data_IF_431913330307
#
_entry.id   IF_431913330307
#
_cell.length_a   1.000
_cell.length_b   1.000
_cell.length_c   1.000
_cell.angle_alpha   90.00
_cell.angle_beta   90.00
_cell.angle_gamma   90.00
#
_symmetry.space_group_name_H-M   'P 1'
#
loop_
_entity.id
_entity.type
_entity.pdbx_description
1 polymer ?
#
# COMPACT_ATOMS: atom_id res chain seq x y z
N UNK A 1 -58.80 48.77 -58.06
CA UNK A 1 -57.38 48.20 -57.66
C UNK A 1 -56.16 48.05 -58.53
N UNK A 2 -55.61 49.36 -58.94
CA UNK A 2 -54.53 49.06 -60.15
C UNK A 2 -52.96 48.69 -59.88
N UNK A 3 -52.77 47.60 -60.47
CA UNK A 3 -51.63 46.69 -60.14
C UNK A 3 -50.42 47.79 -60.44
N UNK A 4 -49.21 48.09 -59.70
CA UNK A 4 -48.17 48.30 -60.34
C UNK A 4 -47.34 47.70 -61.02
N UNK A 5 -47.52 47.93 -62.27
CA UNK A 5 -46.03 46.91 -62.65
C UNK A 5 -44.98 47.24 -62.36
N UNK A 6 -44.01 45.99 -61.87
CA UNK A 6 -42.51 46.10 -61.27
C UNK A 6 -42.01 46.67 -62.42
N UNK A 7 -41.49 47.63 -62.55
CA UNK A 7 -40.25 48.44 -63.97
C UNK A 7 -39.27 47.09 -64.11
N UNK A 8 -38.74 46.96 -65.67
CA UNK A 8 -37.69 45.60 -65.70
C UNK A 8 -36.46 46.01 -65.17
N UNK A 9 -35.73 44.69 -64.30
CA UNK A 9 -34.31 45.23 -64.04
C UNK A 9 -33.60 45.36 -65.04
N UNK A 10 -32.73 46.15 -64.72
CA UNK A 10 -32.02 46.55 -65.73
C UNK A 10 -30.68 45.70 -65.92
N UNK A 11 -30.68 45.26 -67.49
CA UNK A 11 -29.58 44.42 -68.09
C UNK A 11 -28.12 44.46 -67.05
N UNK A 12 -27.59 43.61 -66.59
CA UNK A 12 -26.42 43.48 -66.12
C UNK A 12 -25.24 44.21 -67.28
N UNK A 13 -24.68 45.11 -66.57
CA UNK A 13 -23.59 46.20 -67.24
C UNK A 13 -22.43 45.32 -67.79
N UNK A 14 -22.59 43.96 -68.30
CA UNK A 14 -21.37 43.19 -68.53
C UNK A 14 -20.24 43.49 -69.23
N UNK A 15 -19.84 44.59 -69.90
CA UNK A 15 -18.98 45.79 -70.42
C UNK A 15 -18.02 46.39 -69.55
N UNK A 16 -18.21 47.05 -68.66
CA UNK A 16 -17.96 47.69 -67.95
C UNK A 16 -16.37 46.88 -67.86
N UNK A 17 -15.10 48.29 -68.04
CA UNK A 17 -13.93 47.72 -67.21
C UNK A 17 -13.46 47.43 -65.82
N UNK A 18 -14.34 47.66 -65.03
CA UNK A 18 -14.87 47.10 -63.53
C UNK A 18 -14.81 45.81 -63.70
N UNK A 19 -15.99 45.00 -64.35
CA UNK A 19 -16.38 43.65 -64.43
C UNK A 19 -15.03 42.61 -64.51
N UNK A 20 -14.21 43.22 -65.02
CA UNK A 20 -12.80 41.92 -65.05
C UNK A 20 -12.21 42.65 -63.58
N UNK A 21 -11.70 43.12 -62.92
CA UNK A 21 -11.75 43.78 -62.06
C UNK A 21 -12.02 42.85 -60.37
N UNK A 22 -13.46 43.01 -61.29
CA UNK A 22 -14.38 42.48 -59.78
C UNK A 22 -13.96 41.30 -59.63
N UNK A 23 -14.31 40.34 -61.31
CA UNK A 23 -14.21 38.88 -61.69
C UNK A 23 -12.29 38.31 -61.34
N UNK A 24 -11.64 39.45 -61.74
CA UNK A 24 -10.64 38.46 -61.20
C UNK A 24 -10.31 39.20 -59.05
N UNK A 25 -10.50 39.89 -58.67
CA UNK A 25 -10.51 39.68 -57.20
C UNK A 25 -11.31 38.35 -56.90
N UNK A 26 -12.75 38.26 -57.32
CA UNK A 26 -13.36 37.55 -56.57
C UNK A 26 -12.75 35.67 -57.30
N UNK A 27 -12.14 35.55 -58.36
CA UNK A 27 -11.59 34.41 -58.60
C UNK A 27 -10.16 34.57 -57.39
N UNK A 28 -9.29 35.55 -57.39
CA UNK A 28 -8.20 35.29 -56.19
C UNK A 28 -9.08 34.98 -54.79
N UNK A 29 -10.02 35.40 -54.33
CA UNK A 29 -11.04 35.22 -53.42
C UNK A 29 -10.99 33.45 -53.14
N UNK A 30 -11.98 33.10 -54.40
CA UNK A 30 -12.12 31.69 -54.35
C UNK A 30 -10.75 30.68 -54.08
N UNK A 31 -9.57 30.66 -55.19
CA UNK A 31 -8.31 29.90 -55.31
C UNK A 31 -7.90 30.09 -53.78
N UNK A 32 -7.94 31.50 -53.07
CA UNK A 32 -7.17 31.46 -51.54
C UNK A 32 -8.20 30.77 -50.92
N UNK A 33 -9.39 30.58 -50.93
CA UNK A 33 -10.36 29.80 -49.85
C UNK A 33 -10.07 28.11 -50.02
N UNK A 34 -9.90 27.87 -51.83
CA UNK A 34 -9.54 26.57 -52.24
C UNK A 34 -8.32 26.12 -51.51
N UNK A 35 -7.53 26.72 -52.20
CA UNK A 35 -5.78 26.54 -50.90
C UNK A 35 -5.76 26.26 -49.59
N UNK A 36 -5.50 27.06 -48.80
CA UNK A 36 -6.29 27.23 -47.33
C UNK A 36 -7.44 26.08 -47.27
N UNK A 37 -8.14 25.72 -47.77
CA UNK A 37 -8.92 24.34 -47.22
C UNK A 37 -8.17 23.28 -47.83
N UNK A 38 -7.55 23.05 -48.90
CA UNK A 38 -6.40 21.86 -49.06
C UNK A 38 -5.49 21.61 -48.09
N UNK A 39 -4.91 22.40 -47.41
CA UNK A 39 -4.09 22.26 -46.46
C UNK A 39 -4.47 22.23 -45.19
N UNK A 40 -5.49 21.95 -44.52
CA UNK A 40 -6.15 21.73 -43.33
C UNK A 40 -5.65 20.52 -43.29
N UNK A 41 -5.49 19.47 -42.21
CA UNK A 41 -5.77 18.34 -42.01
C UNK A 41 -6.54 17.40 -40.83
N UNK A 42 -7.55 16.66 -41.52
CA UNK A 42 -8.37 16.27 -40.49
C UNK A 42 -7.74 15.26 -39.65
N UNK A 43 -7.55 15.34 -38.04
CA UNK A 43 -7.24 14.27 -37.19
C UNK A 43 -7.41 13.83 -36.37
N UNK A 44 -7.51 12.87 -35.55
CA UNK A 44 -8.25 12.55 -34.53
C UNK A 44 -7.38 12.58 -33.04
N UNK A 45 -7.61 13.37 -32.56
CA UNK A 45 -7.21 13.60 -30.92
C UNK A 45 -7.90 12.12 -29.86
N UNK A 46 -7.08 11.30 -29.16
CA UNK A 46 -7.71 10.37 -28.41
C UNK A 46 -6.90 10.75 -27.34
N UNK A 47 -7.62 11.84 -26.02
CA UNK A 47 -6.93 11.77 -24.69
C UNK A 47 -7.72 10.79 -23.96
N UNK A 48 -6.69 9.67 -23.25
CA UNK A 48 -7.43 8.95 -22.54
C UNK A 48 -8.55 8.39 -22.69
N UNK A 49 -8.67 7.80 -24.20
CA UNK A 49 -9.54 6.69 -24.71
C UNK A 49 -10.36 8.14 -25.42
N UNK A 50 -10.62 8.99 -25.10
CA UNK A 50 -11.96 10.01 -25.91
C UNK A 50 -11.18 10.71 -27.10
N UNK A 51 -12.21 10.20 -27.81
CA UNK A 51 -11.93 10.49 -29.33
C UNK A 51 -13.00 12.08 -29.42
N UNK A 52 -12.05 13.03 -30.58
CA UNK A 52 -12.10 14.20 -30.76
C UNK A 52 -11.62 14.24 -32.26
N UNK A 53 -12.65 14.88 -32.96
CA UNK A 53 -12.20 14.79 -34.64
C UNK A 53 -11.82 16.50 -34.55
N UNK A 54 -10.46 17.06 -35.30
CA UNK A 54 -10.22 17.97 -35.02
C UNK A 54 -9.51 18.29 -36.73
N UNK A 55 -9.87 19.78 -37.17
CA UNK A 55 -9.32 20.42 -38.46
C UNK A 55 -7.96 21.07 -37.89
N UNK A 56 -7.43 20.72 -38.29
CA UNK A 56 -5.78 21.54 -37.83
C UNK A 56 -5.28 21.98 -39.42
N UNK A 57 -4.23 23.01 -39.14
CA UNK A 57 -3.59 23.86 -40.21
C UNK A 57 -1.79 23.34 -39.34
N UNK A 58 -2.02 22.63 -38.41
CA UNK A 58 -0.74 22.32 -37.93
C UNK A 58 0.16 21.31 -38.58
N UNK A 59 1.60 22.27 -38.59
CA UNK A 59 2.85 21.09 -39.27
C UNK A 59 3.13 20.15 -38.22
N UNK A 60 2.88 20.44 -37.01
CA UNK A 60 3.53 18.93 -35.56
C UNK A 60 2.31 18.65 -34.87
N UNK A 61 2.79 17.50 -34.79
CA UNK A 61 1.60 17.24 -33.39
C UNK A 61 1.20 17.52 -32.39
N UNK A 62 2.53 18.61 -31.94
CA UNK A 62 2.18 19.66 -30.80
C UNK A 62 1.26 20.87 -31.24
N UNK A 63 1.44 21.25 -32.40
CA UNK A 63 0.65 22.41 -32.95
C UNK A 63 -0.65 21.40 -32.81
N UNK A 64 -0.92 20.51 -33.67
CA UNK A 64 -2.33 20.12 -33.46
C UNK A 64 -2.74 19.65 -32.46
N UNK A 65 -2.24 19.54 -31.09
CA UNK A 65 -3.06 19.54 -29.64
C UNK A 65 -2.99 20.90 -29.58
N UNK A 66 -2.27 21.63 -29.89
CA UNK A 66 -2.64 23.06 -28.96
C UNK A 66 -3.63 23.63 -29.80
N UNK A 67 -4.34 23.30 -31.10
CA UNK A 67 -5.46 23.61 -31.88
C UNK A 67 -6.61 23.29 -30.92
N UNK A 68 -6.60 21.76 -30.69
CA UNK A 68 -7.72 21.38 -30.06
C UNK A 68 -7.98 21.36 -28.32
N UNK A 69 -7.35 22.57 -28.13
CA UNK A 69 -7.05 22.65 -26.55
C UNK A 69 -6.51 21.73 -25.77
N UNK A 70 -5.68 21.14 -26.03
CA UNK A 70 -4.67 20.01 -25.23
C UNK A 70 -3.25 20.59 -24.60
N UNK A 71 -3.02 20.90 -23.83
CA UNK A 71 -1.85 21.48 -23.32
C UNK A 71 -1.06 19.85 -22.54
N UNK A 72 -0.07 19.87 -23.39
CA UNK A 72 1.10 18.61 -22.70
C UNK A 72 1.16 19.28 -21.61
N UNK A 73 1.42 18.03 -20.17
CA UNK A 73 1.80 18.27 -18.77
C UNK A 73 3.09 17.88 -18.70
N UNK A 74 4.04 17.64 -17.67
CA UNK A 74 4.99 16.61 -17.70
C UNK A 74 4.54 15.40 -17.49
N UNK A 75 5.05 14.65 -17.97
CA UNK A 75 4.89 13.14 -17.72
C UNK A 75 4.03 12.39 -18.61
N UNK A 76 3.60 13.57 -19.02
CA UNK A 76 2.43 12.98 -20.61
C UNK A 76 3.17 12.09 -22.00
N UNK A 77 2.14 11.16 -22.15
CA UNK A 77 2.93 10.28 -23.41
C UNK A 77 2.19 10.79 -24.53
N UNK A 78 2.59 11.17 -25.44
CA UNK A 78 2.03 11.42 -26.81
C UNK A 78 2.47 10.62 -27.94
N UNK A 79 1.69 9.68 -28.92
CA UNK A 79 1.58 9.04 -29.66
C UNK A 79 1.11 9.74 -31.38
N UNK A 80 1.48 9.86 -32.29
CA UNK A 80 3.19 9.95 -32.38
C UNK A 80 3.87 11.00 -31.40
N UNK A 81 5.15 11.20 -31.87
CA UNK A 81 5.91 11.78 -30.73
C UNK A 81 5.07 13.36 -31.13
N UNK A 82 5.19 14.72 -30.16
CA UNK A 82 4.90 15.75 -30.50
C UNK A 82 5.73 16.65 -31.24
N UNK A 83 6.75 16.13 -31.89
CA UNK A 83 7.59 17.07 -32.70
C UNK A 83 7.73 16.33 -34.61
N UNK A 84 6.98 15.15 -34.49
CA UNK A 84 6.46 14.22 -35.36
C UNK A 84 5.87 15.26 -36.72
N UNK A 85 6.41 15.62 -38.07
CA UNK A 85 5.20 16.09 -39.12
C UNK A 85 3.69 15.69 -39.01
N UNK A 86 2.56 16.47 -38.68
CA UNK A 86 1.32 16.07 -38.89
C UNK A 86 1.01 15.68 -40.46
N UNK A 87 0.54 14.65 -40.67
CA UNK A 87 -0.13 14.10 -41.81
C UNK A 87 -1.67 14.01 -41.59
N UNK A 88 -2.16 14.32 -42.76
CA UNK A 88 -3.52 13.91 -42.55
C UNK A 88 -3.92 13.07 -42.49
N UNK A 89 -5.66 13.02 -41.98
CA UNK A 89 -5.62 11.44 -41.06
C UNK A 89 -5.23 11.10 -39.91
N UNK A 90 -3.94 11.80 -39.69
CA UNK A 90 -3.78 11.12 -38.63
C UNK A 90 -4.47 11.15 -37.53
N UNK A 91 -4.10 9.82 -36.83
CA UNK A 91 -4.35 9.69 -34.97
C UNK A 91 -3.60 9.93 -34.02
N UNK A 92 -3.75 11.45 -33.36
CA UNK A 92 -2.59 11.64 -32.08
C UNK A 92 -3.40 10.71 -30.84
N UNK A 93 -2.64 9.73 -29.96
CA UNK A 93 -3.10 9.51 -28.88
C UNK A 93 -2.69 10.19 -27.69
N UNK A 94 -3.07 10.71 -27.12
CA UNK A 94 -2.57 11.12 -25.33
C UNK A 94 -2.89 10.44 -24.67
N UNK A 95 -1.72 10.27 -23.54
CA UNK A 95 -2.29 9.21 -22.07
C UNK A 95 -1.93 10.57 -21.04
N UNK A 96 -2.21 11.01 -20.41
CA UNK A 96 -2.43 11.90 -19.40
C UNK A 96 -1.48 10.99 -18.27
N UNK A 97 -0.20 12.18 -17.86
CA UNK A 97 0.45 11.51 -16.58
C UNK A 97 -0.34 12.01 -15.03
N UNK A 98 -0.75 10.53 -14.22
CA UNK A 98 -1.55 10.66 -13.09
C UNK A 98 -0.11 10.24 -12.35
N UNK A 99 -0.17 11.11 -11.15
CA UNK A 99 0.76 10.92 -10.13
C UNK A 99 0.18 9.96 -8.74
N UNK A 100 0.96 8.94 -8.58
CA UNK A 100 0.52 7.80 -7.39
C UNK A 100 1.44 7.71 -5.99
N UNK A 101 0.71 8.36 -4.81
CA UNK A 101 1.21 7.85 -3.98
C UNK A 101 1.35 6.40 -3.56
N UNK A 102 2.24 5.49 -3.39
CA UNK A 102 2.36 4.24 -3.53
C UNK A 102 3.30 3.37 -2.12
N UNK A 103 2.41 2.90 -0.94
CA UNK A 103 2.60 2.48 -0.17
C UNK A 103 2.97 1.27 -0.56
N UNK A 104 3.87 0.38 -0.90
CA UNK A 104 4.06 -1.03 -0.85
C UNK A 104 4.67 -1.22 0.58
N UNK A 105 4.61 -2.74 0.73
CA UNK A 105 4.64 -3.34 1.89
C UNK A 105 5.40 -2.45 3.56
N UNK A 106 4.49 -1.30 3.24
CA UNK A 106 5.30 0.00 4.24
C UNK A 106 5.75 1.01 4.22
N UNK A 107 6.71 0.59 2.49
CA UNK A 107 7.35 2.09 2.34
C UNK A 107 6.68 2.33 1.60
N UNK A 108 6.64 3.87 1.31
CA UNK A 108 5.89 5.08 0.91
C UNK A 108 6.88 5.61 -0.22
N UNK A 109 6.44 5.86 -1.95
CA UNK A 109 6.99 6.21 -2.58
C UNK A 109 6.22 7.15 -3.51
N UNK A 110 6.80 7.83 -4.73
CA UNK A 110 6.01 8.70 -5.43
C UNK A 110 6.05 8.25 -6.78
N UNK A 111 5.50 7.80 -7.86
CA UNK A 111 5.20 7.29 -9.15
C UNK A 111 4.38 8.26 -9.76
N UNK A 112 4.61 8.22 -11.15
CA UNK A 112 4.11 8.75 -12.46
C UNK A 112 3.49 7.78 -13.43
N UNK A 113 2.02 7.38 -13.35
CA UNK A 113 1.84 6.25 -14.29
C UNK A 113 0.73 6.78 -15.57
N UNK A 114 0.33 6.46 -16.50
CA UNK A 114 -0.53 7.03 -17.66
C UNK A 114 -1.71 6.19 -17.64
N UNK A 115 -1.72 4.81 -16.87
CA UNK A 115 -2.96 4.09 -17.09
C UNK A 115 -4.35 5.04 -16.41
N UNK A 116 -5.29 4.65 -16.94
CA UNK A 116 -6.75 4.83 -16.24
C UNK A 116 -7.18 4.41 -15.69
N UNK A 117 -6.87 3.19 -14.81
CA UNK A 117 -7.00 2.43 -14.11
C UNK A 117 -6.10 1.78 -13.03
N UNK A 118 -6.27 0.99 -11.99
CA UNK A 118 -5.27 0.24 -10.64
C UNK A 118 -4.93 -0.56 -11.24
N UNK A 119 -5.52 -1.40 -12.26
CA UNK A 119 -4.59 -2.34 -12.50
C UNK A 119 -3.59 -2.27 -13.80
N UNK A 120 -3.75 -1.55 -14.38
CA UNK A 120 -2.45 -0.57 -15.21
C UNK A 120 -1.60 0.05 -14.68
N UNK A 121 -1.92 0.95 -13.74
CA UNK A 121 -0.99 1.54 -12.73
C UNK A 121 -0.15 1.06 -11.82
N UNK A 122 -0.53 -0.17 -11.78
CA UNK A 122 0.20 -1.33 -10.81
C UNK A 122 1.06 -2.10 -12.04
N UNK A 123 0.87 -2.31 -13.42
CA UNK A 123 1.61 -3.21 -13.65
C UNK A 123 2.51 -2.38 -14.11
N UNK A 124 2.64 -0.85 -14.79
CA UNK A 124 3.54 0.03 -14.98
C UNK A 124 4.74 0.09 -14.09
N UNK A 125 4.15 0.12 -13.06
CA UNK A 125 5.16 0.07 -11.95
C UNK A 125 5.91 -1.18 -11.66
N UNK A 126 5.24 -2.17 -12.58
CA UNK A 126 5.81 -3.69 -12.24
C UNK A 126 5.24 -4.98 -11.56
N UNK A 127 4.29 -3.86 -10.67
CA UNK A 127 3.69 -4.92 -9.45
C UNK A 127 2.75 -5.77 -9.89
N UNK A 128 2.62 -6.60 -9.42
CA UNK A 128 2.16 -7.64 -10.29
C UNK A 128 0.44 -7.58 -9.65
N UNK A 129 -0.52 -7.77 -10.11
CA UNK A 129 -1.93 -7.99 -9.71
C UNK A 129 -2.11 -8.89 -8.62
N UNK A 130 -1.20 -10.12 -8.84
CA UNK A 130 -1.40 -11.01 -7.54
C UNK A 130 -0.58 -10.86 -6.64
N UNK A 131 0.28 -9.60 -6.54
CA UNK A 131 0.88 -9.36 -5.46
C UNK A 131 0.50 -9.37 -3.72
N UNK A 132 -1.08 -8.98 -3.77
CA UNK A 132 -1.37 -9.25 -2.76
C UNK A 132 -2.65 -8.85 -2.54
N UNK A 133 -2.64 -7.81 -1.19
CA UNK A 133 -3.96 -7.09 -0.80
C UNK A 133 -3.76 -5.44 -1.61
N UNK A 134 -4.61 -5.05 -2.34
CA UNK A 134 -4.50 -3.93 -2.49
C UNK A 134 -5.85 -3.06 -2.14
N UNK A 135 -4.99 -2.00 -1.66
CA UNK A 135 -6.31 -0.73 -1.05
C UNK A 135 -7.66 -0.27 -1.92
N UNK A 136 -7.10 -0.77 -3.29
CA UNK A 136 -8.43 -0.50 -4.08
C UNK A 136 -8.58 -1.29 -5.72
N UNK A 137 -9.77 -1.72 -5.94
CA UNK A 137 -10.02 -2.46 -6.89
C UNK A 137 -9.21 -2.34 -8.48
N UNK A 138 -9.14 -3.10 -8.83
CA UNK A 138 -8.44 -3.12 -10.03
C UNK A 138 -8.83 -2.02 -11.29
N UNK A 139 -9.89 -2.60 -11.00
CA UNK A 139 -10.97 -1.41 -12.02
C UNK A 139 -11.32 -0.13 -12.05
N UNK A 140 -11.06 0.17 -10.48
CA UNK A 140 -11.29 1.80 -10.14
C UNK A 140 -10.12 2.53 -10.79
N UNK A 141 -11.11 3.69 -11.25
CA UNK A 141 -10.29 4.53 -12.13
C UNK A 141 -9.06 5.66 -11.23
N UNK A 142 -7.65 5.65 -11.96
CA UNK A 142 -6.97 6.46 -11.44
C UNK A 142 -7.47 8.09 -11.61
N UNK A 143 -7.54 9.13 -11.16
CA UNK A 143 -7.71 10.37 -11.18
C UNK A 143 -6.65 11.18 -11.54
N UNK A 144 -6.66 12.09 -12.68
CA UNK A 144 -5.69 13.11 -12.71
C UNK A 144 -5.26 13.93 -11.34
N UNK A 145 -5.86 13.75 -10.84
CA UNK A 145 -5.85 14.79 -9.17
C UNK A 145 -4.20 13.70 -8.38
N UNK A 146 -4.44 12.63 -8.86
CA UNK A 146 -3.19 11.86 -8.53
C UNK A 146 -4.14 10.70 -7.07
N UNK A 147 -3.56 9.61 -6.88
CA UNK A 147 -3.98 8.67 -6.00
C UNK A 147 -3.17 7.80 -4.84
N UNK A 148 -3.68 7.49 -3.74
CA UNK A 148 -2.79 6.72 -2.84
C UNK A 148 -3.12 5.49 -3.13
N UNK A 149 -2.36 4.50 -3.15
CA UNK A 149 -2.48 3.08 -3.25
C UNK A 149 -1.39 2.42 -2.25
N UNK A 150 -1.97 1.65 -1.94
CA UNK A 150 -1.18 0.94 -0.33
C UNK A 150 -0.80 -0.79 -1.13
N UNK A 151 0.11 -1.80 -1.26
CA UNK A 151 -0.31 -2.74 -1.63
C UNK A 151 0.26 -3.55 -0.60
N UNK A 152 -0.27 -4.78 -0.42
CA UNK A 152 0.85 -6.14 0.28
C UNK A 152 0.97 -6.92 -0.20
N UNK A 153 2.30 -7.15 -0.61
CA UNK A 153 3.02 -8.11 -1.48
C UNK A 153 2.01 -9.81 -0.12
N UNK A 154 1.78 -10.59 -0.95
CA UNK A 154 1.39 -11.98 -0.36
C UNK A 154 2.86 -12.60 -0.65
N UNK A 155 3.46 -13.50 0.60
CA UNK A 155 4.63 -13.94 0.78
C UNK A 155 4.55 -15.13 1.30
N UNK A 156 5.25 -16.46 0.81
CA UNK A 156 5.32 -17.59 1.00
C UNK A 156 6.11 -17.35 2.11
N UNK A 157 5.75 -18.02 3.72
CA UNK A 157 6.95 -18.21 4.56
C UNK A 157 6.28 -19.67 5.35
N UNK A 158 7.59 -20.19 6.12
CA UNK A 158 7.80 -21.24 6.10
C UNK A 158 7.69 -20.71 7.80
N UNK A 159 7.29 -21.45 9.11
CA UNK A 159 6.87 -21.51 10.08
C UNK A 159 7.22 -23.01 10.92
N UNK A 160 8.47 -22.85 11.63
CA UNK A 160 8.75 -24.31 12.07
C UNK A 160 8.77 -24.49 13.57
N UNK A 161 7.88 -24.83 14.07
CA UNK A 161 6.99 -24.64 15.60
C UNK A 161 7.72 -26.77 15.63
N UNK A 162 8.60 -26.55 16.77
CA UNK A 162 9.48 -27.60 16.86
C UNK A 162 9.79 -28.70 15.70
N UNK A 163 8.87 -29.79 15.91
CA UNK A 163 9.11 -30.71 14.68
C UNK A 163 7.82 -30.66 13.29
N UNK A 164 7.28 -29.38 13.57
CA UNK A 164 6.25 -29.21 12.76
C UNK A 164 6.71 -28.67 11.85
N UNK A 165 6.57 -28.40 10.31
CA UNK A 165 6.76 -27.37 9.12
C UNK A 165 5.63 -27.09 8.54
N UNK A 166 4.68 -25.54 9.15
CA UNK A 166 3.93 -25.44 8.42
C UNK A 166 4.63 -24.27 7.08
N UNK A 167 3.53 -24.43 6.02
CA UNK A 167 3.61 -23.43 4.84
C UNK A 167 2.60 -22.33 5.05
N UNK A 168 2.99 -21.13 5.01
CA UNK A 168 1.64 -20.14 5.06
C UNK A 168 1.69 -19.05 3.97
N UNK A 169 1.02 -18.83 3.12
CA UNK A 169 1.01 -17.79 2.02
C UNK A 169 0.42 -16.48 2.99
N UNK A 170 0.72 -15.16 3.15
CA UNK A 170 0.36 -14.53 3.85
C UNK A 170 1.04 -12.88 3.65
N UNK A 171 -0.07 -11.80 3.71
CA UNK A 171 0.42 -10.49 3.59
C UNK A 171 0.62 -10.13 4.84
N UNK A 172 0.84 -10.43 6.21
CA UNK A 172 1.70 -10.07 7.42
C UNK A 172 2.31 -9.45 7.59
N UNK A 173 2.68 -8.73 8.26
CA UNK A 173 3.82 -7.14 8.34
C UNK A 173 4.95 -8.26 9.92
N UNK A 174 4.34 -8.90 10.35
CA UNK A 174 5.24 -9.47 11.68
C UNK A 174 5.07 -10.81 11.88
N UNK A 175 5.77 -11.55 12.39
CA UNK A 175 6.31 -13.22 12.31
C UNK A 175 4.54 -13.33 13.95
N UNK A 176 4.34 -12.26 14.70
CA UNK A 176 3.55 -12.34 15.69
C UNK A 176 2.40 -12.50 14.29
N UNK A 177 1.86 -11.83 13.77
CA UNK A 177 0.37 -11.77 12.83
C UNK A 177 0.39 -13.26 12.09
N UNK A 178 1.57 -13.38 11.35
CA UNK A 178 1.50 -14.84 11.04
C UNK A 178 1.45 -16.34 11.82
N UNK A 179 1.94 -16.04 12.96
CA UNK A 179 1.95 -17.06 14.15
C UNK A 179 0.49 -16.92 14.41
N UNK A 180 -0.25 -15.88 14.43
CA UNK A 180 -1.43 -15.91 15.34
C UNK A 180 -2.75 -16.54 14.34
N UNK A 181 -2.46 -16.17 12.57
CA UNK A 181 -3.43 -16.50 11.86
C UNK A 181 -2.83 -18.03 11.64
N UNK A 182 -1.86 -18.36 11.84
CA UNK A 182 -1.25 -19.86 11.74
C UNK A 182 -2.15 -20.55 13.07
N UNK A 183 -2.42 -19.91 13.85
CA UNK A 183 -3.11 -20.53 15.00
C UNK A 183 -1.85 -21.49 16.03
N UNK A 184 -0.52 -21.32 15.71
CA UNK A 184 0.79 -21.62 16.26
C UNK A 184 0.71 -20.90 17.68
N UNK A 185 0.45 -21.64 19.10
CA UNK A 185 0.35 -21.08 19.80
C UNK A 185 1.87 -21.28 20.18
N UNK A 186 2.09 -19.90 20.80
CA UNK A 186 3.43 -19.74 21.55
C UNK A 186 3.50 -19.76 22.98
N UNK A 187 4.20 -20.83 23.01
CA UNK A 187 4.78 -21.78 24.57
C UNK A 187 4.90 -20.22 25.86
N UNK A 188 4.28 -20.07 26.56
CA UNK A 188 4.09 -18.40 27.34
C UNK A 188 5.50 -18.70 28.38
N UNK A 189 6.87 -17.58 27.43
CA UNK A 189 7.62 -16.98 28.01
C UNK A 189 7.58 -16.17 29.24
N UNK A 190 6.22 -16.02 29.88
CA UNK A 190 5.57 -15.26 30.22
C UNK A 190 5.24 -15.67 32.01
N UNK A 191 6.55 -15.17 32.85
CA UNK A 191 7.13 -15.80 33.86
C UNK A 191 5.56 -15.62 34.80
N UNK A 192 4.42 -14.74 35.46
CA UNK A 192 3.88 -14.81 35.61
C UNK A 192 2.55 -16.20 35.85
N UNK A 193 2.68 -16.80 33.73
CA UNK A 193 1.59 -17.81 34.35
C UNK A 193 1.78 -18.81 34.38
N UNK A 194 2.79 -19.32 34.24
CA UNK A 194 2.92 -20.22 35.29
C UNK A 194 2.89 -20.66 37.04
N UNK A 195 2.79 -19.86 37.69
CA UNK A 195 2.10 -19.43 39.11
C UNK A 195 0.62 -19.24 39.10
N UNK A 196 0.27 -18.40 38.26
CA UNK A 196 -0.84 -17.82 38.33
C UNK A 196 -1.66 -18.27 37.26
N UNK A 197 -1.77 -18.78 36.64
CA UNK A 197 -2.68 -19.29 35.32
C UNK A 197 -3.26 -18.28 34.87
N UNK A 198 -4.02 -18.39 34.04
CA UNK A 198 -5.25 -17.13 33.49
C UNK A 198 -6.51 -16.33 34.37
N UNK A 199 -5.50 -16.53 35.66
CA UNK A 199 -6.79 -16.03 36.73
C UNK A 199 -6.67 -14.42 37.10
N UNK A 200 -7.88 -13.85 37.66
CA UNK A 200 -7.82 -12.95 38.17
C UNK A 200 -6.71 -12.45 39.53
N UNK A 201 -5.96 -13.31 39.66
CA UNK A 201 -4.32 -12.97 40.70
C UNK A 201 -3.54 -12.57 39.18
N UNK A 202 -3.45 -13.59 38.31
CA UNK A 202 -2.17 -12.77 37.51
C UNK A 202 -2.28 -11.91 37.05
N UNK A 203 -3.55 -10.96 36.79
CA UNK A 203 -4.03 -9.27 36.34
C UNK A 203 -3.08 -7.89 37.60
N UNK A 204 -3.19 -8.92 39.07
CA UNK A 204 -2.65 -8.11 39.91
C UNK A 204 -1.08 -8.20 39.93
N UNK A 205 -0.45 -9.61 39.42
CA UNK A 205 0.70 -9.80 39.24
C UNK A 205 1.54 -8.80 38.39
N UNK A 206 0.39 -9.01 36.94
CA UNK A 206 1.17 -8.13 35.80
C UNK A 206 1.04 -6.39 36.23
N UNK A 207 -0.33 -6.07 37.30
CA UNK A 207 -0.35 -4.57 37.85
C UNK A 207 0.98 -4.42 38.39
N UNK A 208 1.30 -5.42 39.26
CA UNK A 208 2.55 -5.22 40.19
C UNK A 208 3.82 -4.59 39.37
N UNK A 209 4.28 -5.85 38.32
CA UNK A 209 5.38 -5.43 37.58
C UNK A 209 5.12 -4.11 36.96
N UNK A 210 4.00 -3.46 36.13
CA UNK A 210 3.98 -2.77 35.68
C UNK A 210 4.36 -1.30 36.60
N UNK A 211 3.71 -1.66 37.76
CA UNK A 211 4.71 -0.60 38.73
C UNK A 211 6.08 -0.69 38.95
N UNK A 212 6.58 -1.53 39.33
CA UNK A 212 7.74 -1.84 39.75
C UNK A 212 8.44 -1.42 38.44
N UNK A 213 8.39 -1.30 36.94
CA UNK A 213 8.97 -1.05 36.21
C UNK A 213 8.99 0.84 36.03
N UNK A 214 7.62 1.28 36.37
CA UNK A 214 7.55 2.73 36.65
C UNK A 214 8.26 3.42 37.60
N UNK A 215 8.49 2.42 38.88
CA UNK A 215 9.41 3.02 40.02
C UNK A 215 10.58 2.83 39.62
N UNK A 216 11.00 2.31 39.13
CA UNK A 216 12.56 2.60 38.46
C UNK A 216 12.82 3.37 37.29
N UNK A 217 11.63 3.76 36.78
CA UNK A 217 11.62 5.00 35.68
C UNK A 217 11.42 4.55 34.36
N UNK A 218 11.39 3.59 33.96
CA UNK A 218 11.23 2.42 32.79
C UNK A 218 9.34 2.97 32.44
N UNK A 219 9.41 2.69 31.26
CA UNK A 219 8.36 2.72 30.47
C UNK A 219 7.96 1.19 29.63
N UNK A 220 6.99 0.86 29.94
CA UNK A 220 6.85 -0.70 28.58
C UNK A 220 6.25 -0.19 27.31
N UNK A 221 6.84 -0.40 26.57
CA UNK A 221 6.05 -0.57 25.16
C UNK A 221 4.53 -1.76 25.41
N UNK A 222 3.13 -0.58 24.89
CA UNK A 222 2.07 -1.17 25.02
C UNK A 222 1.79 -2.69 24.27
N UNK A 223 2.41 -2.60 23.75
CA UNK A 223 2.12 -4.40 22.84
C UNK A 223 2.82 -5.44 23.55
N UNK A 224 4.02 -5.26 24.39
CA UNK A 224 4.27 -6.38 25.59
C UNK A 224 3.74 -6.01 26.96
N UNK A 225 3.65 -7.47 27.59
CA UNK A 225 3.09 -8.08 28.24
C UNK A 225 4.31 -7.65 29.14
N UNK A 226 4.35 -7.22 30.92
CA UNK A 226 5.12 -7.00 31.11
C UNK A 226 6.25 -8.43 32.36
N UNK A 227 5.60 -9.16 32.15
CA UNK A 227 6.26 -10.19 33.04
C UNK A 227 6.66 -11.34 31.72
N UNK A 228 6.72 -10.90 30.47
CA UNK A 228 7.77 -11.40 29.10
C UNK A 228 9.45 -11.41 29.67
N UNK A 229 9.22 -12.98 29.44
CA UNK A 229 10.71 -13.23 30.01
C UNK A 229 12.08 -11.90 29.20
N UNK A 230 12.14 -12.35 27.43
CA UNK A 230 12.99 -10.96 27.20
C UNK A 230 12.75 -9.32 28.15
N UNK A 231 11.60 -8.98 28.03
CA UNK A 231 11.58 -7.90 28.97
C UNK A 231 12.25 -7.79 30.24
N UNK A 232 12.10 -9.03 31.04
CA UNK A 232 12.39 -8.68 32.52
C UNK A 232 13.97 -9.08 32.78
N UNK A 233 14.41 -9.83 31.40
CA UNK A 233 15.87 -9.77 31.54
C UNK A 233 16.21 -8.37 30.74
N UNK A 234 16.07 -8.03 30.09
CA UNK A 234 16.61 -6.59 29.64
C UNK A 234 16.56 -5.68 30.53
N UNK A 235 15.49 -5.26 31.16
CA UNK A 235 14.99 -5.16 32.47
C UNK A 235 16.18 -5.21 33.96
N UNK A 236 16.50 -6.18 33.92
CA UNK A 236 17.81 -7.07 34.97
C UNK A 236 18.96 -6.80 34.17
N UNK A 237 18.90 -6.51 32.89
CA UNK A 237 20.48 -6.15 32.16
C UNK A 237 20.35 -4.44 32.18
N UNK A 238 19.87 -3.71 32.35
CA UNK A 238 19.71 -2.20 32.51
C UNK A 238 19.47 -1.32 34.20
N UNK A 239 19.24 -2.42 35.23
CA UNK A 239 18.21 -1.92 36.20
C UNK A 239 19.03 -3.12 37.48
N UNK A 240 19.56 -3.11 38.16
CA UNK A 240 19.73 -4.10 39.11
C UNK A 240 18.45 -4.92 39.90
N UNK A 241 17.55 -3.96 40.18
CA UNK A 241 15.98 -4.02 40.72
C UNK A 241 15.53 -5.33 39.46
N UNK A 242 15.78 -5.54 38.65
CA UNK A 242 15.55 -6.64 37.43
C UNK A 242 15.81 -8.07 37.99
N UNK A 243 17.23 -8.25 38.51
CA UNK A 243 17.80 -9.36 39.09
C UNK A 243 16.59 -10.07 40.44
N UNK A 244 16.24 -8.47 40.51
CA UNK A 244 15.28 -9.31 41.82
C UNK A 244 14.13 -9.89 41.56
N UNK A 245 13.14 -9.70 40.46
CA UNK A 245 11.98 -10.23 39.98
C UNK A 245 12.25 -11.43 39.37
N UNK A 246 14.02 -11.40 38.10
CA UNK A 246 14.14 -12.85 37.95
C UNK A 246 13.75 -14.28 39.21
N UNK A 247 14.59 -13.68 40.22
CA UNK A 247 14.67 -14.73 41.69
C UNK A 247 13.22 -14.77 42.08
N UNK A 248 12.11 -13.64 42.14
CA UNK A 248 11.01 -13.78 42.86
C UNK A 248 10.30 -15.19 41.78
N UNK A 249 11.00 -14.71 40.52
CA UNK A 249 10.21 -15.94 39.42
C UNK A 249 10.75 -17.30 39.10
N UNK A 250 11.77 -17.63 40.18
CA UNK A 250 12.50 -18.52 40.19
C UNK A 250 11.77 -19.90 39.62
N UNK A 251 10.66 -20.33 40.20
CA UNK A 251 9.91 -21.14 39.47
C UNK A 251 9.24 -21.34 38.42
N UNK A 252 8.91 -19.81 37.82
CA UNK A 252 8.50 -19.76 36.40
C UNK A 252 9.64 -20.52 35.47
N UNK A 253 10.75 -19.65 35.61
CA UNK A 253 11.98 -19.73 34.67
C UNK A 253 12.51 -21.47 34.62
N UNK A 254 12.45 -22.12 35.82
CA UNK A 254 12.68 -23.89 36.20
C UNK A 254 11.55 -24.16 35.39
N UNK A 255 10.30 -23.80 35.38
CA UNK A 255 8.85 -24.88 34.80
C UNK A 255 9.34 -24.42 33.56
N UNK A 256 9.50 -23.42 32.33
CA UNK A 256 10.18 -22.47 31.11
C UNK A 256 10.97 -23.99 30.69
N UNK A 257 12.53 -23.79 31.73
CA UNK A 257 13.47 -24.45 31.02
C UNK A 257 13.30 -26.23 31.39
N UNK A 258 12.56 -26.69 32.33
CA UNK A 258 11.84 -28.01 31.94
C UNK A 258 10.66 -28.63 30.93
N UNK A 259 10.18 -27.57 30.68
CA UNK A 259 8.93 -27.04 29.42
C UNK A 259 10.13 -27.86 28.07
N UNK A 260 11.16 -27.02 28.16
CA UNK A 260 12.27 -26.81 26.51
C UNK A 260 12.94 -28.01 26.48
N UNK A 261 13.18 -28.50 27.67
CA UNK A 261 14.03 -29.95 27.70
C UNK A 261 13.27 -31.07 27.37
N UNK A 262 11.95 -31.16 27.78
CA UNK A 262 11.05 -32.13 27.01
C UNK A 262 11.00 -32.03 25.92
N UNK A 263 10.56 -30.64 25.43
CA UNK A 263 10.72 -30.81 23.66
C UNK A 263 11.83 -30.21 23.14
N UNK A 264 13.28 -31.08 23.30
CA UNK A 264 13.91 -30.30 22.63
C UNK A 264 15.04 -29.17 22.54
N UNK A 265 14.81 -28.48 23.23
CA UNK A 265 14.89 -26.88 22.47
C UNK A 265 16.17 -26.54 22.86
N UNK A 266 16.59 -26.02 21.85
CA UNK A 266 18.49 -25.50 21.88
C UNK A 266 18.06 -23.95 23.37
N UNK A 267 16.61 -23.63 23.35
CA UNK A 267 16.38 -22.32 24.19
C UNK A 267 16.80 -23.11 25.78
N UNK A 268 16.37 -24.42 25.93
CA UNK A 268 16.39 -25.17 27.22
C UNK A 268 18.30 -24.27 27.90
N UNK A 269 19.18 -24.31 27.20
CA UNK A 269 20.72 -24.06 27.41
C UNK A 269 20.58 -22.61 28.05
N UNK A 270 20.07 -21.35 27.30
CA UNK A 270 19.68 -20.51 27.12
C UNK A 270 18.80 -20.03 28.87
N UNK A 271 17.67 -20.66 28.86
CA UNK A 271 17.33 -20.45 30.20
C UNK A 271 18.07 -20.94 31.27
N UNK A 272 18.06 -22.11 31.18
CA UNK A 272 19.58 -23.08 32.10
C UNK A 272 20.34 -21.78 32.34
N UNK A 273 21.25 -20.96 31.68
CA UNK A 273 22.14 -19.92 31.84
C UNK A 273 21.23 -18.93 32.66
N UNK A 274 20.21 -18.73 32.33
CA UNK A 274 19.98 -17.67 33.08
C UNK A 274 19.56 -17.79 34.94
N UNK A 275 19.48 -19.31 34.71
CA UNK A 275 19.03 -19.35 35.95
C UNK A 275 20.21 -20.17 36.94
N UNK A 276 21.83 -20.23 35.86
CA UNK A 276 22.87 -20.13 36.59
C UNK A 276 23.43 -19.20 36.70
N UNK A 277 22.83 -18.22 36.90
CA UNK A 277 22.97 -16.16 37.26
C UNK A 277 22.45 -16.13 38.33
N UNK A 278 21.77 -17.12 39.12
CA UNK A 278 20.75 -16.47 40.11
C UNK A 278 21.27 -17.48 41.35
N UNK A 279 21.25 -17.31 42.23
CA UNK A 279 21.02 -18.31 43.04
C UNK A 279 20.49 -19.58 43.33
N UNK A 280 20.95 -20.46 43.89
CA UNK A 280 19.90 -22.22 43.16
C UNK A 280 19.46 -21.76 44.36
N UNK A 281 17.74 -22.88 43.21
CA UNK A 281 16.46 -22.64 43.66
C UNK A 281 16.13 -23.43 45.01
N UNK A 282 15.69 -23.09 46.02
CA UNK A 282 15.25 -23.37 47.44
C UNK A 282 14.42 -24.77 47.08
N UNK A 283 14.64 -25.84 48.65
CA UNK A 283 14.12 -27.10 48.42
C UNK A 283 12.40 -26.83 47.98
N UNK A 284 11.94 -25.93 48.64
CA UNK A 284 10.52 -25.40 48.43
C UNK A 284 9.87 -25.49 47.14
N UNK A 285 10.84 -23.93 46.24
CA UNK A 285 10.62 -23.74 44.72
C UNK A 285 10.95 -25.28 44.19
N UNK A 286 12.35 -25.89 44.70
CA UNK A 286 12.06 -27.06 43.44
C UNK A 286 11.10 -28.53 43.87
N UNK A 287 10.11 -28.20 45.02
CA UNK A 287 9.20 -29.00 44.95
C UNK A 287 8.15 -28.08 44.66
N UNK A 288 7.77 -27.22 44.49
CA UNK A 288 7.02 -26.21 43.97
C UNK A 288 6.75 -26.13 42.30
N UNK A 289 7.85 -26.23 41.46
CA UNK A 289 8.45 -27.01 40.61
C UNK A 289 7.50 -28.37 39.75
N UNK A 290 7.55 -29.24 41.16
CA UNK A 290 7.54 -30.59 40.29
C UNK A 290 5.83 -30.70 40.50
N UNK A 291 5.10 -30.19 41.93
CA UNK A 291 3.71 -29.88 42.12
C UNK A 291 2.97 -29.36 40.80
N UNK A 292 3.85 -28.07 39.89
CA UNK A 292 3.01 -27.44 38.73
C UNK A 292 3.25 -28.25 37.54
N UNK A 293 4.37 -28.89 37.86
CA UNK A 293 4.92 -29.94 36.64
C UNK A 293 4.27 -31.03 36.17
N UNK A 294 3.31 -31.16 37.31
CA UNK A 294 2.57 -32.57 37.56
C UNK A 294 0.72 -31.95 36.94
N UNK A 295 0.52 -30.77 37.85
CA UNK A 295 -0.52 -30.48 37.92
C UNK A 295 -0.72 -29.45 36.66
N UNK A 296 -0.17 -28.95 36.23
CA UNK A 296 -0.23 -27.58 34.87
C UNK A 296 -0.48 -26.75 36.00
N UNK A 297 -0.39 -24.97 35.09
CA UNK A 297 -0.48 -24.28 35.89
C UNK A 297 -2.22 -24.21 36.62
N UNK A 298 -2.31 -23.02 37.40
CA UNK A 298 -3.94 -23.19 38.33
C UNK A 298 -4.40 -22.36 37.10
N UNK A 299 -6.00 -23.00 36.96
CA UNK A 299 -6.96 -22.95 36.27
C UNK A 299 -8.14 -22.11 36.97
N UNK A 300 -8.46 -20.70 37.00
CA UNK A 300 -9.78 -20.52 37.62
C UNK A 300 -10.93 -21.44 37.36
N UNK A 301 -11.53 -22.34 38.04
CA UNK A 301 -12.90 -22.56 37.84
C UNK A 301 -13.71 -21.45 38.33
N UNK A 302 -14.19 -21.39 37.08
CA UNK A 302 -15.17 -20.59 36.77
C UNK A 302 -16.42 -21.68 37.17
N UNK A 303 -17.42 -21.05 38.16
CA UNK A 303 -18.30 -20.95 38.55
C UNK A 303 -19.45 -21.13 37.86
N UNK A 304 -20.24 -22.18 36.64
CA UNK A 304 -21.37 -22.33 36.07
C UNK A 304 -22.57 -22.26 37.37
N UNK A 305 -22.79 -21.37 37.93
CA UNK A 305 -23.98 -20.51 39.00
C UNK A 305 -24.92 -20.43 37.77
N UNK A 306 -25.59 -21.50 37.46
CA UNK A 306 -27.07 -21.64 36.92
C UNK A 306 -27.65 -20.51 37.11
#
# INVERSE_FOLDING_TARGET
MRGRRRKPRPPIPWRSPWTFVVCLAGGAVVAAIAVTSAMAKDVVVVVDGKRTAVRSFAASVRDALGDAGVALGYGDVVRPPAQQPLADGATIEVRRARPIKLTLDGRTSEHLVTSTDVAGALAELAIPAAAGQVSAPPDEAVPLSGMALTVYTRRKVYVVAGATRLVARTTARTVREVLRQERVDLGHGYLTYYADGDTRRRGASLAALKRRYRAAGWELMEDELPDFLPVVLEFAALDATGAEVLREHRVGLELLRAALERRGSPYALVVGAVCGTLPPATAEQRAEVRRLAAGGPPAESVGRQT
#
